data_IF_740181222599
#
_entry.id   IF_740181222599
#
_cell.length_a   1.000
_cell.length_b   1.000
_cell.length_c   1.000
_cell.angle_alpha   90.00
_cell.angle_beta   90.00
_cell.angle_gamma   90.00
#
_symmetry.space_group_name_H-M   'P 1'
#
loop_
_entity.id
_entity.type
_entity.pdbx_description
1 polymer ?
#
# COMPACT_ATOMS: atom_id res chain seq x y z
N UNK A 1 -43.86 -26.72 26.64
CA UNK A 1 -42.48 -27.11 26.61
C UNK A 1 -41.72 -26.53 25.73
N UNK A 2 -40.82 -25.19 25.37
CA UNK A 2 -40.34 -24.39 24.00
C UNK A 2 -38.66 -25.38 23.72
N UNK A 3 -38.36 -26.09 22.44
CA UNK A 3 -37.38 -26.35 22.13
C UNK A 3 -36.68 -25.07 21.83
N UNK A 4 -35.04 -25.33 22.20
CA UNK A 4 -34.23 -24.80 22.05
C UNK A 4 -33.20 -25.29 20.97
N UNK A 5 -33.47 -24.91 19.69
CA UNK A 5 -32.62 -25.08 18.95
C UNK A 5 -31.08 -24.77 18.84
N UNK A 6 -30.03 -25.10 19.12
CA UNK A 6 -28.89 -24.47 19.06
C UNK A 6 -28.55 -24.94 17.92
N UNK A 7 -28.05 -23.75 17.16
CA UNK A 7 -27.52 -23.73 15.77
C UNK A 7 -26.42 -22.95 16.24
N UNK A 8 -25.14 -24.18 16.05
CA UNK A 8 -24.25 -23.87 15.87
C UNK A 8 -23.23 -23.50 14.43
N UNK A 9 -23.27 -22.31 14.46
CA UNK A 9 -22.46 -22.12 13.53
C UNK A 9 -20.77 -22.03 13.19
N UNK A 10 -20.47 -23.24 12.31
CA UNK A 10 -19.11 -23.32 11.94
C UNK A 10 -18.85 -22.38 11.07
N UNK A 11 -18.12 -21.65 11.06
CA UNK A 11 -17.59 -20.25 9.89
C UNK A 11 -16.29 -20.86 9.68
N UNK A 12 -17.04 -21.93 8.19
CA UNK A 12 -15.39 -22.19 7.19
C UNK A 12 -15.23 -21.35 6.17
N UNK A 13 -14.24 -20.81 6.25
CA UNK A 13 -13.53 -19.97 5.35
C UNK A 13 -14.23 -19.67 4.18
N UNK A 14 -14.82 -18.74 3.38
CA UNK A 14 -15.36 -18.44 2.27
C UNK A 14 -15.89 -17.01 2.08
N UNK A 15 -15.00 -16.00 1.50
CA UNK A 15 -15.49 -14.39 0.95
C UNK A 15 -16.42 -13.62 1.64
N UNK A 16 -15.07 -12.22 1.98
CA UNK A 16 -16.27 -11.80 2.25
C UNK A 16 -17.19 -10.91 0.98
N UNK A 17 -16.80 -11.36 -0.40
CA UNK A 17 -18.17 -11.22 -1.10
C UNK A 17 -19.00 -11.35 -0.94
N UNK A 18 -19.54 -12.43 -0.38
CA UNK A 18 -20.78 -13.41 -0.62
C UNK A 18 -21.88 -12.65 0.35
N UNK A 19 -21.33 -12.34 1.57
CA UNK A 19 -22.75 -11.83 2.34
C UNK A 19 -23.17 -10.29 2.18
N UNK A 20 -22.71 -9.74 1.20
CA UNK A 20 -23.42 -8.54 0.69
C UNK A 20 -24.38 -8.69 0.12
N UNK A 21 -24.61 -10.24 -0.74
CA UNK A 21 -25.92 -10.35 -2.03
C UNK A 21 -27.13 -10.80 -1.58
N UNK A 22 -26.97 -11.08 -0.28
CA UNK A 22 -27.90 -11.66 0.36
C UNK A 22 -28.83 -10.52 1.44
N UNK A 23 -28.83 -9.49 1.54
CA UNK A 23 -29.04 -8.59 1.90
C UNK A 23 -30.24 -7.78 1.33
N UNK A 24 -31.69 -7.93 1.86
CA UNK A 24 -32.49 -7.06 1.55
C UNK A 24 -32.61 -5.24 0.95
N UNK A 25 -31.90 -4.62 0.22
CA UNK A 25 -32.27 -3.27 0.28
C UNK A 25 -32.67 -2.51 1.44
N UNK A 26 -31.91 -2.08 2.41
CA UNK A 26 -31.43 -1.35 3.28
C UNK A 26 -31.35 0.10 3.00
N UNK A 27 -32.40 0.69 2.73
CA UNK A 27 -32.61 2.23 2.61
C UNK A 27 -32.79 2.40 3.98
N UNK A 28 -31.59 3.29 4.57
CA UNK A 28 -31.48 3.58 6.16
C UNK A 28 -30.30 2.28 6.08
N UNK A 29 -29.37 2.99 6.32
CA UNK A 29 -27.74 2.44 7.14
C UNK A 29 -28.18 2.59 8.68
N UNK A 30 -28.75 1.37 9.41
CA UNK A 30 -28.97 0.90 11.09
C UNK A 30 -27.45 2.01 11.30
N UNK A 31 -27.75 2.47 12.53
CA UNK A 31 -26.35 3.32 12.81
C UNK A 31 -25.13 2.19 13.22
N UNK A 32 -24.53 2.09 13.42
CA UNK A 32 -23.39 0.76 13.84
C UNK A 32 -23.21 1.19 15.34
N UNK A 33 -23.76 0.84 16.07
CA UNK A 33 -23.59 1.06 17.64
C UNK A 33 -22.49 0.47 18.25
N UNK A 34 -21.85 -0.57 17.49
CA UNK A 34 -20.57 -1.09 18.58
C UNK A 34 -20.61 -2.19 19.16
N UNK A 35 -22.03 -2.16 19.55
CA UNK A 35 -22.58 -3.27 20.51
C UNK A 35 -22.41 -5.28 20.25
N UNK A 36 -22.31 -5.07 18.64
CA UNK A 36 -22.11 -6.54 18.25
C UNK A 36 -20.36 -6.61 18.91
N UNK A 37 -19.52 -5.86 18.84
CA UNK A 37 -18.24 -6.17 18.89
C UNK A 37 -17.93 -6.50 19.89
N UNK A 38 -16.97 -7.67 20.14
CA UNK A 38 -16.17 -7.81 21.54
C UNK A 38 -15.54 -6.96 22.24
N UNK A 39 -15.50 -7.47 23.68
CA UNK A 39 -14.74 -6.59 24.44
C UNK A 39 -13.30 -6.05 24.29
N UNK A 40 -12.69 -6.87 23.97
CA UNK A 40 -11.58 -7.13 23.66
C UNK A 40 -11.09 -6.88 22.04
N UNK A 41 -12.27 -6.30 21.20
CA UNK A 41 -12.23 -5.86 19.96
C UNK A 41 -12.27 -7.19 18.99
N UNK A 42 -12.89 -6.78 17.52
CA UNK A 42 -12.75 -7.42 16.71
C UNK A 42 -11.57 -7.16 15.62
N UNK A 43 -10.79 -8.29 15.26
CA UNK A 43 -9.95 -8.58 14.89
C UNK A 43 -10.22 -8.29 13.02
N UNK A 44 -10.18 -7.47 12.26
CA UNK A 44 -10.59 -7.88 10.94
C UNK A 44 -9.36 -8.54 10.13
N UNK A 45 -9.23 -9.64 9.59
CA UNK A 45 -8.47 -10.60 9.42
C UNK A 45 -6.99 -10.92 10.32
N UNK A 46 -7.42 -11.78 11.25
CA UNK A 46 -6.75 -12.42 12.28
C UNK A 46 -5.62 -13.20 11.77
N UNK A 47 -6.30 -13.96 10.46
CA UNK A 47 -4.95 -15.11 9.45
C UNK A 47 -4.97 -14.59 8.65
N UNK A 48 -4.54 -12.93 8.38
CA UNK A 48 -4.47 -12.82 6.73
C UNK A 48 -3.83 -13.83 6.14
N UNK A 49 -3.94 -14.06 4.90
CA UNK A 49 -3.44 -14.98 3.82
C UNK A 49 -1.85 -14.42 3.72
N UNK A 50 -0.98 -15.51 3.52
CA UNK A 50 0.15 -15.84 3.29
C UNK A 50 0.74 -14.56 2.45
N UNK A 51 1.64 -13.49 2.96
CA UNK A 51 1.94 -12.10 2.17
C UNK A 51 2.51 -12.77 0.66
N UNK A 52 2.49 -13.88 0.15
CA UNK A 52 3.58 -14.18 -1.38
C UNK A 52 5.39 -13.91 -0.64
N UNK A 53 5.73 -13.94 -1.76
CA UNK A 53 7.22 -13.69 -1.42
C UNK A 53 7.69 -12.69 -2.13
N UNK A 54 8.34 -11.64 -1.38
CA UNK A 54 8.67 -10.30 -2.04
C UNK A 54 10.06 -10.63 -2.74
N UNK A 55 10.82 -11.97 -3.14
CA UNK A 55 11.46 -11.59 -4.53
C UNK A 55 10.49 -11.76 -5.66
N UNK A 56 9.37 -11.99 -5.58
CA UNK A 56 8.59 -12.08 -7.02
C UNK A 56 9.09 -10.89 -7.50
N UNK A 57 8.44 -9.71 -6.73
CA UNK A 57 8.51 -8.48 -7.25
C UNK A 57 9.77 -7.91 -7.21
N UNK A 58 10.85 -8.25 -6.89
CA UNK A 58 12.32 -7.98 -7.22
C UNK A 58 12.24 -8.58 -8.80
N UNK A 59 11.89 -9.56 -8.96
CA UNK A 59 12.14 -9.99 -10.97
C UNK A 59 11.33 -8.80 -11.73
N UNK A 60 10.32 -8.52 -11.49
CA UNK A 60 9.31 -7.54 -12.26
C UNK A 60 10.13 -5.95 -12.31
N UNK A 61 10.82 -5.82 -10.92
CA UNK A 61 11.37 -4.61 -10.45
C UNK A 61 12.58 -4.11 -11.06
N UNK A 62 13.35 -5.07 -12.07
CA UNK A 62 14.17 -5.81 -12.63
C UNK A 62 14.32 -5.02 -14.20
N UNK A 63 13.63 -6.14 -14.25
CA UNK A 63 12.70 -5.34 -16.00
C UNK A 63 12.56 -3.77 -15.91
N UNK A 64 11.52 -3.55 -15.45
CA UNK A 64 11.05 -2.19 -15.53
C UNK A 64 11.72 -1.25 -15.07
N UNK A 65 13.05 -1.03 -14.42
CA UNK A 65 13.99 -0.31 -13.61
C UNK A 65 15.32 -0.40 -15.45
N UNK A 66 15.01 -1.53 -16.07
CA UNK A 66 16.23 -1.52 -17.28
C UNK A 66 15.24 -0.82 -17.86
N UNK A 67 13.94 -0.60 -18.28
CA UNK A 67 13.15 -0.25 -19.19
C UNK A 67 12.85 1.26 -19.03
N UNK A 68 12.79 1.79 -17.82
CA UNK A 68 13.34 3.02 -17.42
C UNK A 68 14.55 3.78 -17.84
N UNK A 69 15.91 2.79 -17.26
CA UNK A 69 16.93 3.41 -17.40
C UNK A 69 16.91 3.48 -18.77
N UNK A 70 17.14 2.81 -19.75
CA UNK A 70 17.44 2.94 -21.26
C UNK A 70 16.24 4.33 -21.48
N UNK A 71 15.10 4.56 -21.65
CA UNK A 71 14.23 5.43 -21.72
C UNK A 71 14.79 6.69 -21.47
N UNK A 72 15.55 6.73 -19.92
CA UNK A 72 16.18 8.42 -19.52
C UNK A 72 17.28 8.46 -20.28
N UNK A 73 18.00 7.35 -20.89
CA UNK A 73 19.32 8.02 -21.45
C UNK A 73 19.24 8.08 -22.60
N UNK A 74 18.58 7.48 -23.31
CA UNK A 74 17.58 7.91 -24.16
C UNK A 74 17.11 9.27 -24.66
N UNK A 75 16.36 9.85 -23.79
CA UNK A 75 15.53 10.75 -23.85
C UNK A 75 15.84 12.11 -22.58
N UNK A 76 16.28 11.58 -21.70
CA UNK A 76 17.19 12.65 -20.99
C UNK A 76 15.96 12.88 -19.69
N UNK A 77 14.90 12.09 -20.02
CA UNK A 77 13.87 12.70 -19.27
C UNK A 77 13.19 10.98 -18.29
N UNK A 78 12.62 10.90 -17.36
CA UNK A 78 12.19 9.79 -16.99
C UNK A 78 10.29 9.79 -18.31
N UNK A 79 10.29 8.41 -17.97
CA UNK A 79 8.77 8.08 -19.42
C UNK A 79 7.90 8.51 -18.24
N UNK A 80 6.73 9.23 -18.73
CA UNK A 80 5.37 9.26 -18.39
C UNK A 80 4.59 8.01 -17.71
N UNK A 81 3.64 8.01 -17.05
CA UNK A 81 2.65 7.28 -16.92
C UNK A 81 2.52 6.22 -18.26
N UNK A 82 1.66 7.19 -18.73
CA UNK A 82 1.13 6.83 -20.58
C UNK A 82 2.10 5.90 -21.22
N UNK A 83 3.33 6.58 -21.42
CA UNK A 83 4.44 5.86 -22.06
C UNK A 83 4.69 4.57 -21.33
N UNK A 84 5.05 4.20 -20.01
CA UNK A 84 5.52 3.31 -19.48
C UNK A 84 4.50 1.99 -19.65
N UNK A 85 3.27 2.44 -19.83
CA UNK A 85 1.95 1.53 -19.93
C UNK A 85 1.40 1.68 -21.41
N UNK A 86 2.26 2.00 -22.44
CA UNK A 86 2.09 1.51 -23.89
C UNK A 86 2.70 0.13 -24.06
N UNK A 87 1.84 -0.67 -23.93
CA UNK A 87 2.72 -2.11 -24.25
C UNK A 87 2.43 -2.36 -25.61
N UNK A 88 2.02 -1.61 -26.61
CA UNK A 88 1.83 -2.22 -27.98
C UNK A 88 3.39 -1.35 -28.83
N UNK A 89 3.85 -0.70 -27.72
CA UNK A 89 4.72 -0.13 -28.44
C UNK A 89 6.36 -0.06 -27.59
N UNK A 90 7.45 -0.46 -28.23
CA UNK A 90 8.66 -0.07 -27.33
C UNK A 90 9.27 0.69 -26.20
N UNK A 91 8.93 0.60 -25.07
CA UNK A 91 9.67 2.05 -24.30
C UNK A 91 10.78 2.62 -24.96
N UNK A 92 11.96 1.46 -25.24
CA UNK A 92 13.19 2.46 -25.55
C UNK A 92 13.57 1.08 -26.56
N UNK A 93 14.69 1.05 -27.45
CA UNK A 93 15.57 0.07 -28.20
C UNK A 93 15.62 -1.11 -27.29
N UNK A 94 14.99 -2.33 -27.69
CA UNK A 94 15.21 -3.55 -26.92
C UNK A 94 14.13 -3.75 -26.14
N UNK A 95 13.59 -2.59 -24.88
CA UNK A 95 12.91 -2.45 -24.17
C UNK A 95 11.46 -2.59 -24.19
N UNK A 96 10.76 -3.49 -24.27
CA UNK A 96 9.62 -3.83 -24.39
C UNK A 96 8.65 -4.27 -23.03
N UNK A 97 7.61 -3.76 -22.23
CA UNK A 97 7.36 -4.05 -21.21
C UNK A 97 5.57 -4.47 -21.83
N UNK A 98 5.19 -5.56 -20.43
CA UNK A 98 3.70 -5.84 -20.75
C UNK A 98 2.97 -5.57 -19.52
N UNK A 99 2.03 -6.18 -19.57
CA UNK A 99 1.01 -5.33 -18.51
C UNK A 99 1.44 -6.38 -17.23
N UNK A 100 1.80 -7.72 -17.60
CA UNK A 100 2.58 -8.71 -16.51
C UNK A 100 4.06 -8.00 -15.47
N UNK A 101 4.61 -7.40 -16.52
CA UNK A 101 5.85 -6.86 -15.97
C UNK A 101 5.49 -5.42 -14.83
N UNK A 102 4.14 -4.85 -15.06
CA UNK A 102 3.41 -4.39 -13.86
C UNK A 102 2.54 -4.39 -12.94
N UNK A 103 2.43 -5.94 -13.02
CA UNK A 103 1.30 -6.83 -11.92
C UNK A 103 2.42 -7.55 -11.20
N UNK A 104 1.61 -7.72 -9.61
CA UNK A 104 2.56 -8.83 -9.06
C UNK A 104 1.72 -9.76 -9.38
N UNK A 105 2.21 -10.89 -9.25
CA UNK A 105 1.98 -12.56 -9.19
C UNK A 105 1.30 -12.74 -7.69
N UNK A 106 2.13 -12.05 -6.93
CA UNK A 106 1.30 -12.15 -5.21
C UNK A 106 0.39 -11.43 -4.87
N UNK A 107 -0.64 -10.37 -6.20
CA UNK A 107 -1.26 -9.26 -5.81
C UNK A 107 -2.63 -9.79 -5.00
N UNK A 108 -3.08 -11.80 -5.76
CA UNK A 108 -4.35 -12.14 -4.79
C UNK A 108 -4.26 -12.23 -3.58
N UNK A 109 -3.09 -11.98 -2.90
CA UNK A 109 -2.68 -11.76 -1.53
C UNK A 109 -2.80 -10.69 -0.79
N UNK A 110 -2.57 -9.53 -1.17
CA UNK A 110 -2.33 -8.69 -0.89
C UNK A 110 -3.81 -8.03 -0.31
N UNK A 111 -3.36 -7.05 0.88
CA UNK A 111 -4.81 -6.60 1.74
C UNK A 111 -5.85 -5.77 0.78
N UNK A 112 -7.05 -6.05 0.66
CA UNK A 112 -7.67 -5.31 -0.19
C UNK A 112 -7.63 -5.82 -1.80
N UNK A 113 -6.85 -7.08 -2.43
CA UNK A 113 -7.45 -7.80 -3.38
C UNK A 113 -8.75 -7.86 -3.91
N UNK A 114 -8.97 -7.17 -4.81
CA UNK A 114 -10.44 -7.41 -5.33
C UNK A 114 -10.25 -8.48 -6.89
N UNK A 115 -10.77 -9.73 -6.64
CA UNK A 115 -10.76 -10.84 -7.77
C UNK A 115 -11.44 -9.93 -9.26
N UNK A 116 -10.75 -9.68 -11.02
CA UNK A 116 -11.05 -9.27 -11.89
C UNK A 116 -10.52 -7.61 -11.63
N UNK A 117 -10.32 -7.04 -10.67
CA UNK A 117 -9.76 -5.64 -10.56
C UNK A 117 -8.50 -5.63 -11.24
N UNK A 118 -8.36 -5.02 -12.80
CA UNK A 118 -7.29 -5.13 -13.95
C UNK A 118 -6.21 -4.00 -13.24
N UNK A 119 -6.17 -3.48 -11.73
CA UNK A 119 -5.05 -2.50 -11.67
C UNK A 119 -3.41 -2.78 -11.61
N UNK A 120 -2.96 -2.31 -12.50
CA UNK A 120 -1.25 -2.15 -11.87
C UNK A 120 -1.35 -2.66 -10.46
N UNK A 121 -0.14 -3.49 -9.88
CA UNK A 121 -0.43 -3.47 -8.65
C UNK A 121 0.85 -2.77 -7.91
N UNK A 122 1.29 -2.03 -8.66
CA UNK A 122 2.44 -1.32 -8.55
C UNK A 122 2.25 0.20 -8.27
N UNK A 123 2.83 0.65 -7.09
CA UNK A 123 2.72 1.95 -6.94
C UNK A 123 3.54 3.13 -7.88
N UNK A 124 3.06 4.01 -8.86
CA UNK A 124 5.02 4.58 -9.73
C UNK A 124 5.23 6.32 -8.83
N UNK A 125 5.94 6.06 -8.06
CA UNK A 125 6.15 6.91 -7.22
C UNK A 125 6.72 8.26 -7.83
N UNK A 126 7.60 7.64 -9.09
CA UNK A 126 8.38 8.64 -10.00
C UNK A 126 7.40 9.88 -10.54
N UNK A 127 5.84 9.55 -10.70
CA UNK A 127 5.14 10.67 -11.42
C UNK A 127 4.87 12.08 -10.25
N UNK A 128 4.89 11.62 -9.01
CA UNK A 128 5.20 12.35 -7.98
C UNK A 128 6.03 13.24 -7.48
N UNK A 129 6.42 14.29 -6.81
CA UNK A 129 6.70 15.39 -6.66
C UNK A 129 7.94 14.52 -5.52
N UNK A 130 9.28 14.72 -5.12
CA UNK A 130 9.70 14.35 -4.14
C UNK A 130 9.01 14.58 -2.55
N UNK A 131 9.59 14.65 -1.71
CA UNK A 131 8.84 14.77 0.08
C UNK A 131 9.09 16.35 0.15
N UNK A 132 10.03 16.75 -0.39
CA UNK A 132 10.19 18.54 -0.32
C UNK A 132 9.72 18.99 -1.59
N UNK A 133 8.60 18.56 -2.17
CA UNK A 133 7.96 19.40 -2.80
C UNK A 133 8.42 19.57 -4.61
N UNK A 134 9.79 19.35 -4.76
CA UNK A 134 10.70 19.28 -5.75
C UNK A 134 10.13 18.18 -6.83
N UNK A 135 10.54 18.24 -7.89
CA UNK A 135 10.34 17.47 -9.17
C UNK A 135 11.48 16.61 -8.83
N UNK A 136 10.90 15.39 -9.89
CA UNK A 136 12.52 14.28 -9.50
C UNK A 136 12.96 14.19 -10.66
N UNK A 137 14.40 14.68 -10.91
CA UNK A 137 15.29 14.89 -11.63
C UNK A 137 15.64 13.22 -12.88
N UNK A 138 15.78 12.82 -13.70
CA UNK A 138 15.38 11.78 -14.18
C UNK A 138 17.10 11.02 -13.77
N UNK A 139 18.12 12.20 -13.77
CA UNK A 139 19.16 12.13 -12.92
C UNK A 139 19.36 12.56 -11.24
N UNK A 140 19.20 11.60 -10.34
CA UNK A 140 19.46 12.14 -9.13
C UNK A 140 21.08 12.58 -9.28
N UNK A 141 21.63 13.43 -8.18
CA UNK A 141 22.61 13.81 -8.22
C UNK A 141 23.62 12.83 -7.34
N UNK A 142 24.73 12.94 -7.14
CA UNK A 142 25.43 11.89 -6.54
C UNK A 142 25.32 11.93 -5.15
N UNK A 143 24.88 10.71 -4.70
CA UNK A 143 24.74 10.28 -3.26
C UNK A 143 22.63 10.61 -2.84
N UNK A 144 22.14 11.26 -4.09
CA UNK A 144 20.83 11.54 -4.01
C UNK A 144 20.26 9.91 -4.71
N UNK A 145 18.82 9.23 -4.29
CA UNK A 145 18.45 8.29 -4.37
C UNK A 145 16.55 8.93 -4.29
N UNK A 146 16.03 8.01 -5.75
CA UNK A 146 14.42 8.69 -5.24
C UNK A 146 13.93 6.99 -5.48
N UNK A 147 12.91 7.25 -5.10
CA UNK A 147 11.43 6.09 -5.08
C UNK A 147 11.08 5.99 -6.93
N UNK A 148 11.15 4.74 -7.53
CA UNK A 148 10.79 4.79 -8.39
C UNK A 148 9.34 4.07 -8.44
N UNK A 149 9.56 2.88 -7.97
CA UNK A 149 8.08 1.87 -8.07
C UNK A 149 7.94 1.86 -6.17
N UNK A 150 7.06 1.18 -5.65
CA UNK A 150 6.29 0.26 -4.74
C UNK A 150 5.29 -0.57 -4.39
N UNK A 151 5.91 -1.68 -4.17
CA UNK A 151 4.59 -2.95 -3.79
C UNK A 151 4.85 -2.58 -2.57
N UNK A 152 2.80 -2.95 -1.96
CA UNK A 152 2.40 -2.53 -0.94
C UNK A 152 2.08 -4.20 -0.61
N UNK A 153 1.77 -5.05 -1.61
CA UNK A 153 1.32 -6.32 -1.10
C UNK A 153 1.86 -6.99 -0.15
N UNK A 154 2.79 -7.23 0.07
CA UNK A 154 3.64 -7.92 1.30
C UNK A 154 3.50 -6.76 2.10
N UNK A 155 2.44 -6.18 2.86
CA UNK A 155 2.19 -5.58 3.74
C UNK A 155 0.87 -6.02 4.90
N UNK A 156 0.20 -6.53 5.75
CA UNK A 156 -0.76 -6.74 6.39
C UNK A 156 -1.16 -5.52 6.88
N UNK A 157 -2.43 -5.12 6.90
CA UNK A 157 -3.15 -4.00 7.90
C UNK A 157 -4.49 -5.16 8.96
N UNK A 158 -3.78 -5.48 9.78
CA UNK A 158 -4.33 -5.91 10.91
C UNK A 158 -5.65 -4.63 11.56
N UNK A 159 -6.45 -4.64 11.33
CA UNK A 159 -7.16 -3.64 12.07
C UNK A 159 -8.10 -4.31 13.06
N UNK A 160 -8.21 -3.69 14.62
CA UNK A 160 -8.71 -4.01 15.51
C UNK A 160 -9.87 -2.98 15.67
N UNK A 161 -11.39 -3.60 15.36
CA UNK A 161 -12.26 -2.30 15.88
C UNK A 161 -12.73 -2.55 16.92
N UNK A 162 -13.11 -1.57 17.98
CA UNK A 162 -13.39 -1.36 19.26
C UNK A 162 -14.82 -0.41 19.13
N UNK A 163 -15.83 -1.29 20.40
CA UNK A 163 -17.20 -1.23 20.66
C UNK A 163 -17.49 0.38 20.53
N UNK A 164 -16.46 1.56 20.95
CA UNK A 164 -16.90 3.13 20.80
C UNK A 164 -16.30 3.32 19.32
N UNK A 165 -16.12 2.32 18.63
CA UNK A 165 -16.43 2.89 16.95
C UNK A 165 -14.50 3.54 16.82
N UNK A 166 -13.74 3.40 17.90
CA UNK A 166 -12.46 3.23 16.99
C UNK A 166 -11.71 2.61 16.49
N UNK A 167 -10.76 2.63 16.51
CA UNK A 167 -10.11 1.30 15.37
C UNK A 167 -8.01 1.28 15.28
N UNK A 168 -7.98 0.33 15.76
CA UNK A 168 -6.10 0.43 15.82
C UNK A 168 -5.75 -0.23 14.44
N UNK A 169 -5.00 -0.08 13.67
CA UNK A 169 -4.25 -0.60 12.83
C UNK A 169 -2.77 -1.52 13.04
N UNK A 170 -2.47 -2.52 12.97
CA UNK A 170 -1.01 -3.14 13.14
C UNK A 170 -0.65 -3.42 11.68
N UNK A 171 0.40 -2.44 11.33
CA UNK A 171 1.26 -2.86 10.06
C UNK A 171 2.13 -4.00 10.52
N UNK A 172 2.12 -5.02 10.08
CA UNK A 172 3.46 -5.85 9.45
C UNK A 172 3.90 -6.00 8.10
N UNK A 173 4.88 -6.56 8.17
CA UNK A 173 5.78 -7.18 6.45
C UNK A 173 6.39 -6.13 6.05
N UNK A 174 6.56 -6.19 5.02
CA UNK A 174 7.66 -5.25 4.45
C UNK A 174 6.99 -4.23 2.56
N UNK A 175 7.20 -3.34 2.13
CA UNK A 175 7.28 -2.72 1.43
C UNK A 175 8.63 -3.13 0.33
N UNK A 176 8.03 -3.38 -0.83
CA UNK A 176 9.34 -3.55 -2.28
C UNK A 176 9.66 -2.50 -2.55
N UNK A 177 10.79 -1.85 -2.78
CA UNK A 177 10.93 -0.72 -2.97
C UNK A 177 12.33 -0.63 -4.59
N UNK A 178 11.82 -0.19 -5.33
CA UNK A 178 12.77 0.05 -6.39
C UNK A 178 13.25 1.76 -6.56
N UNK A 179 14.66 1.70 -6.49
CA UNK A 179 15.35 2.79 -6.69
C UNK A 179 15.96 3.49 -7.75
N UNK A 180 16.20 5.08 -8.01
CA UNK A 180 16.25 5.11 -9.18
C UNK A 180 17.80 5.11 -9.75
N UNK A 181 18.55 4.31 -8.44
CA UNK A 181 19.85 3.45 -8.23
C UNK A 181 19.94 1.90 -9.27
N UNK A 182 18.75 1.46 -9.16
CA UNK A 182 18.46 0.18 -9.69
C UNK A 182 18.53 -1.04 -8.51
N UNK A 183 18.98 -0.17 -7.17
CA UNK A 183 19.02 -0.73 -6.11
C UNK A 183 17.51 -1.07 -5.87
N UNK A 184 17.11 -2.26 -5.65
CA UNK A 184 16.18 -3.09 -5.21
C UNK A 184 15.61 -3.30 -3.36
N UNK A 185 14.96 -2.67 -2.46
CA UNK A 185 14.89 -3.20 -1.22
C UNK A 185 13.77 -3.19 -0.62
N UNK A 186 13.81 -4.44 0.72
CA UNK A 186 12.84 -4.63 1.58
C UNK A 186 12.80 -3.73 2.96
N UNK A 187 11.90 -2.64 2.58
CA UNK A 187 11.60 -2.13 3.66
C UNK A 187 10.93 -2.41 4.48
N UNK A 188 11.49 -2.92 6.02
CA UNK A 188 10.26 -2.70 6.94
C UNK A 188 9.29 -1.75 7.12
N UNK A 189 8.20 -2.24 7.48
CA UNK A 189 6.95 -1.17 7.42
C UNK A 189 6.97 -0.35 9.00
N UNK A 190 7.77 -0.51 9.71
CA UNK A 190 8.24 0.25 10.95
C UNK A 190 9.58 1.02 10.55
N UNK A 191 10.40 1.21 9.46
CA UNK A 191 11.01 1.92 8.85
C UNK A 191 10.51 2.99 7.77
N UNK A 192 9.30 2.74 7.49
CA UNK A 192 8.46 3.99 6.85
C UNK A 192 8.35 4.93 7.29
N UNK A 193 8.77 6.25 6.67
CA UNK A 193 8.53 7.55 6.75
C UNK A 193 7.33 8.51 6.66
N UNK A 194 6.03 8.74 7.06
CA UNK A 194 5.29 9.87 6.77
C UNK A 194 6.22 11.26 6.81
N UNK A 195 6.50 11.67 5.26
CA UNK A 195 6.58 13.01 4.84
C UNK A 195 5.33 13.52 4.54
N UNK A 196 4.85 14.78 4.67
CA UNK A 196 3.78 15.58 3.79
C UNK A 196 4.81 16.35 2.74
N UNK A 197 4.33 16.23 1.47
CA UNK A 197 4.62 16.97 0.58
C UNK A 197 3.70 18.21 0.32
N UNK A 198 2.96 18.11 0.94
CA UNK A 198 1.62 19.19 1.07
C UNK A 198 1.09 19.68 2.34
N UNK A 199 -0.05 19.92 3.27
CA UNK A 199 -0.63 20.45 4.04
C UNK A 199 -1.97 19.40 3.45
N UNK A 200 -2.12 18.72 2.19
CA UNK A 200 -2.85 17.97 1.65
C UNK A 200 -2.72 16.65 0.79
N UNK A 201 -1.11 16.78 1.33
CA UNK A 201 -1.01 14.83 0.63
C UNK A 201 0.06 14.47 1.17
N UNK A 202 -0.06 13.18 1.81
CA UNK A 202 0.50 12.22 2.44
C UNK A 202 1.40 10.80 1.83
N UNK A 203 2.52 11.02 1.26
CA UNK A 203 3.00 9.90 0.45
C UNK A 203 3.76 8.76 1.83
N UNK A 204 3.64 7.57 1.05
CA UNK A 204 4.72 6.51 1.85
C UNK A 204 6.01 7.15 1.30
N UNK A 205 6.82 7.57 2.40
CA UNK A 205 8.45 7.59 1.62
C UNK A 205 9.36 6.91 2.76
N UNK A 206 10.56 6.63 2.26
CA UNK A 206 11.33 5.47 2.35
C UNK A 206 13.10 6.06 3.03
N UNK A 207 13.66 5.47 4.21
CA UNK A 207 14.44 5.92 4.38
C UNK A 207 15.89 5.87 3.39
N UNK A 208 16.69 7.24 3.69
CA UNK A 208 17.61 7.53 2.45
C UNK A 208 17.21 8.43 1.02
N UNK A 209 15.84 8.64 0.89
CA UNK A 209 15.03 9.41 -0.17
C UNK A 209 15.29 10.66 -0.47
N UNK A 210 16.09 10.96 -1.35
CA UNK A 210 16.18 12.51 -1.26
C UNK A 210 15.03 13.30 -1.01
N UNK A 211 15.18 14.40 -0.61
CA UNK A 211 14.15 15.24 0.20
C UNK A 211 13.34 15.26 0.92
N UNK A 212 13.25 13.85 1.53
CA UNK A 212 12.84 13.49 2.99
C UNK A 212 13.13 14.83 4.39
N UNK A 213 12.54 15.80 4.85
CA UNK A 213 12.48 16.59 5.93
C UNK A 213 13.05 15.52 6.84
N UNK A 214 14.08 16.53 7.74
CA UNK A 214 14.55 16.61 9.16
C UNK A 214 13.81 16.33 10.01
N UNK A 215 14.17 15.19 10.48
CA UNK A 215 12.84 14.88 11.67
C UNK A 215 11.52 14.18 11.49
N UNK A 216 11.43 13.77 10.17
CA UNK A 216 10.58 13.32 9.80
C UNK A 216 10.16 11.79 10.45
N UNK A 217 8.93 11.57 11.05
CA UNK A 217 8.59 10.48 11.56
C UNK A 217 8.07 9.27 11.28
N UNK A 218 8.63 7.99 11.90
CA UNK A 218 7.96 6.57 11.18
C UNK A 218 6.67 6.27 11.09
N UNK A 219 6.09 5.40 10.62
CA UNK A 219 4.67 4.93 10.39
C UNK A 219 4.28 4.46 11.47
N UNK A 220 5.27 3.92 12.63
CA UNK A 220 5.27 3.50 13.29
C UNK A 220 4.37 4.51 14.53
N UNK A 221 5.14 5.59 14.47
CA UNK A 221 4.94 6.54 15.63
C UNK A 221 3.90 7.44 15.97
N UNK A 222 3.07 7.36 14.37
CA UNK A 222 2.19 8.29 13.99
C UNK A 222 1.13 7.48 14.41
N UNK A 223 0.80 5.72 14.57
CA UNK A 223 -0.03 5.26 14.62
C UNK A 223 0.29 4.07 15.79
N UNK A 224 1.45 4.32 16.35
CA UNK A 224 1.74 3.53 17.74
C UNK A 224 1.37 4.72 18.99
N UNK A 225 0.76 5.79 18.84
CA UNK A 225 1.03 7.32 19.72
C UNK A 225 0.89 6.47 20.99
N UNK A 226 1.68 6.47 21.41
CA UNK A 226 1.77 7.27 23.39
C UNK A 226 1.05 7.74 23.40
N UNK A 227 0.12 7.78 24.39
CA UNK A 227 -1.10 8.12 24.73
C UNK A 227 -0.14 8.84 26.08
N UNK A 228 0.59 9.53 26.15
CA UNK A 228 1.20 10.24 26.73
C UNK A 228 1.25 11.69 26.69
N UNK A 229 0.94 12.36 27.86
CA UNK A 229 0.24 13.73 28.23
C UNK A 229 -0.08 14.63 26.92
N UNK A 230 -2.02 14.99 27.27
CA UNK A 230 -2.63 16.08 26.64
C UNK A 230 -1.92 16.53 25.46
N UNK A 231 -2.21 16.20 24.34
CA UNK A 231 -2.71 17.05 23.73
C UNK A 231 -3.89 16.35 22.46
N UNK A 232 -4.96 16.80 22.27
CA UNK A 232 -5.99 15.87 21.35
C UNK A 232 -5.32 16.34 19.83
N UNK A 233 -4.70 15.31 19.05
CA UNK A 233 -4.80 15.05 17.73
C UNK A 233 -6.11 14.93 17.18
N UNK A 234 -7.34 15.86 17.24
CA UNK A 234 -8.26 15.36 15.87
C UNK A 234 -7.55 15.51 14.95
N UNK A 235 -8.02 14.14 14.30
CA UNK A 235 -7.66 13.95 12.88
C UNK A 235 -9.66 14.21 12.20
N UNK A 236 -9.40 15.14 11.62
CA UNK A 236 -11.09 15.60 11.45
C UNK A 236 -11.07 15.23 10.20
N UNK A 237 -11.65 13.75 10.12
CA UNK A 237 -12.36 13.40 8.98
C UNK A 237 -13.17 13.94 8.39
N UNK A 238 -13.02 14.30 6.52
CA UNK A 238 -14.13 15.46 5.83
C UNK A 238 -15.32 14.37 5.86
#
# INVERSE_FOLDING_TARGET
MKAIAKIGIVVMGLGVGAFIALLPRFKESPEWDGKAIPKEGLVLNPEGKNLGDPENAAGDFKRVYAAMDAYRRANGKLPTLQELTDFKSPLAQGFQLSAEDLTTPDGKYADGYVPGQQNLSYMFAFIQPRPNGKERPAFPAAGERDVWLVSTDYVRRNQRMHQDKHSDIDFRGVYVVLWSDGKIEKVPVDGVVFASASAKSFGLNFPGQAGLPKGSKGLAEIYSGERKGKNNVKINGA
#
